data_IF_601636747675
#
_entry.id   IF_601636747675
#
_cell.length_a   1.000
_cell.length_b   1.000
_cell.length_c   1.000
_cell.angle_alpha   90.00
_cell.angle_beta   90.00
_cell.angle_gamma   90.00
#
_symmetry.space_group_name_H-M   'P 1'
#
loop_
_entity.id
_entity.type
_entity.pdbx_description
1 polymer ?
#
# COMPACT_ATOMS: atom_id res chain seq x y z
N UNK A 1 84.72 12.02 48.93
CA UNK A 1 85.22 11.44 47.69
C UNK A 1 83.71 10.74 47.43
N UNK A 2 83.43 10.54 45.88
CA UNK A 2 82.49 10.08 45.10
C UNK A 2 81.07 10.63 45.04
N UNK A 3 80.49 10.50 43.76
CA UNK A 3 79.62 11.28 43.20
C UNK A 3 78.42 10.97 42.90
N UNK A 4 77.31 11.72 42.28
CA UNK A 4 76.19 11.50 41.75
C UNK A 4 75.32 10.65 42.10
N UNK A 5 74.06 11.06 42.51
CA UNK A 5 72.58 10.39 42.51
C UNK A 5 71.83 10.86 41.22
N UNK A 6 71.66 10.09 40.20
CA UNK A 6 71.33 10.36 38.92
C UNK A 6 69.86 10.14 39.33
N UNK A 7 68.41 11.23 38.77
CA UNK A 7 67.21 10.88 38.26
C UNK A 7 66.72 9.74 37.68
N UNK A 8 65.65 9.77 38.19
CA UNK A 8 64.84 8.50 38.01
C UNK A 8 63.39 8.94 37.47
N UNK A 9 62.88 9.45 36.01
CA UNK A 9 61.87 9.79 36.06
C UNK A 9 60.42 9.39 36.35
N UNK A 10 59.28 9.22 37.27
CA UNK A 10 58.28 8.37 37.05
C UNK A 10 57.38 9.05 35.81
N UNK A 11 57.46 8.34 34.70
CA UNK A 11 56.17 8.33 34.23
C UNK A 11 55.15 7.83 34.01
N UNK A 12 54.07 8.72 34.71
CA UNK A 12 52.93 7.99 34.26
C UNK A 12 52.17 7.73 33.16
N UNK A 13 52.37 6.44 32.52
CA UNK A 13 51.36 5.81 31.77
C UNK A 13 50.06 5.56 32.04
N UNK A 14 49.00 6.28 32.03
CA UNK A 14 47.76 6.34 32.11
C UNK A 14 47.17 5.47 30.88
N UNK A 15 47.17 4.10 31.28
CA UNK A 15 46.46 3.70 30.36
C UNK A 15 45.11 3.77 30.46
N UNK A 16 44.58 5.00 29.89
CA UNK A 16 42.99 4.76 29.54
C UNK A 16 42.84 3.40 28.67
N UNK A 17 42.09 2.50 29.10
CA UNK A 17 41.57 1.37 28.40
C UNK A 17 40.39 1.75 27.46
N UNK A 18 40.46 2.21 26.03
CA UNK A 18 39.20 2.77 25.44
C UNK A 18 39.29 1.05 25.30
N UNK A 19 37.70 1.01 25.94
CA UNK A 19 37.18 -0.51 26.10
C UNK A 19 35.98 0.25 24.11
N UNK A 20 36.79 -0.31 23.42
CA UNK A 20 36.06 0.12 22.31
C UNK A 20 34.69 -0.94 22.59
N UNK A 21 33.60 -0.13 22.94
CA UNK A 21 32.26 -1.18 22.88
C UNK A 21 32.07 -1.46 20.92
N UNK A 22 32.38 -2.74 20.90
CA UNK A 22 31.70 -2.99 19.45
C UNK A 22 30.06 -2.58 19.47
N UNK A 23 29.68 -2.23 18.26
CA UNK A 23 28.31 -1.85 18.62
C UNK A 23 27.93 -3.37 18.52
N UNK A 24 26.79 -3.87 19.67
CA UNK A 24 26.37 -5.32 19.82
C UNK A 24 25.58 -4.89 18.52
N UNK A 25 25.71 -5.73 17.00
CA UNK A 25 24.62 -5.84 16.04
C UNK A 25 23.87 -6.53 16.67
N UNK A 26 22.84 -5.93 17.27
CA UNK A 26 21.59 -6.26 17.48
C UNK A 26 20.79 -7.61 16.41
N UNK A 27 20.34 -8.60 16.19
CA UNK A 27 20.51 -9.51 15.32
C UNK A 27 19.39 -10.30 15.14
N UNK A 28 18.19 -9.10 14.59
CA UNK A 28 17.06 -10.13 14.99
C UNK A 28 15.71 -10.64 13.48
N UNK A 29 15.18 -11.28 13.07
CA UNK A 29 14.80 -11.94 11.99
C UNK A 29 12.99 -11.97 12.39
N UNK A 30 11.92 -11.90 11.14
CA UNK A 30 11.26 -11.88 11.02
C UNK A 30 10.62 -12.87 9.53
N UNK A 31 9.41 -13.33 9.69
CA UNK A 31 9.11 -13.22 8.28
C UNK A 31 8.30 -12.35 7.56
N UNK A 32 8.67 -12.12 6.58
CA UNK A 32 8.86 -10.62 5.64
C UNK A 32 7.94 -12.09 4.38
N UNK A 33 7.99 -12.99 4.26
CA UNK A 33 6.97 -13.86 3.52
C UNK A 33 6.38 -14.71 3.82
N UNK A 34 4.95 -15.27 3.68
CA UNK A 34 3.91 -16.40 4.06
C UNK A 34 4.00 -17.50 2.88
N UNK A 35 3.61 -16.53 2.06
CA UNK A 35 3.33 -17.54 0.33
C UNK A 35 4.24 -17.37 -0.41
N UNK A 36 5.89 -17.39 -0.84
CA UNK A 36 6.57 -17.37 -1.54
C UNK A 36 6.32 -18.56 -2.58
N UNK A 37 6.21 -17.96 -3.91
CA UNK A 37 6.00 -18.94 -5.05
C UNK A 37 7.33 -18.25 -5.80
N UNK A 38 7.85 -19.60 -6.23
CA UNK A 38 9.63 -19.45 -7.05
C UNK A 38 9.09 -19.40 -8.59
N UNK A 39 9.94 -18.76 -9.36
CA UNK A 39 9.86 -18.09 -10.53
C UNK A 39 10.28 -19.63 -11.12
N UNK A 40 11.37 -20.35 -10.92
CA UNK A 40 11.83 -21.67 -10.83
C UNK A 40 11.46 -22.87 -9.80
N UNK A 41 10.86 -23.63 -9.82
CA UNK A 41 10.89 -24.64 -8.54
C UNK A 41 11.90 -25.55 -8.52
N UNK A 42 12.43 -25.73 -9.92
CA UNK A 42 13.76 -26.67 -10.17
C UNK A 42 15.21 -25.97 -9.01
N UNK A 43 14.77 -25.07 -9.22
CA UNK A 43 16.06 -23.97 -9.16
C UNK A 43 15.72 -22.64 -7.97
N UNK A 44 15.35 -23.20 -6.64
CA UNK A 44 14.56 -22.20 -5.95
C UNK A 44 15.87 -21.48 -5.48
N UNK A 45 15.40 -20.04 -5.43
CA UNK A 45 16.14 -18.82 -5.05
C UNK A 45 14.96 -17.89 -4.21
N UNK A 46 15.54 -17.31 -3.02
CA UNK A 46 14.73 -16.70 -1.99
C UNK A 46 14.58 -15.16 -2.37
N UNK A 47 15.80 -14.84 -3.31
CA UNK A 47 16.24 -13.34 -3.85
C UNK A 47 14.84 -12.81 -4.64
N UNK A 48 14.63 -11.81 -4.40
CA UNK A 48 13.55 -10.87 -5.33
C UNK A 48 13.18 -11.60 -7.03
N UNK A 49 14.68 -11.90 -7.70
CA UNK A 49 14.34 -12.22 -8.58
C UNK A 49 14.31 -14.04 -8.88
N UNK A 50 14.26 -14.79 -7.43
CA UNK A 50 13.60 -16.18 -7.58
C UNK A 50 12.41 -16.11 -7.32
N UNK A 51 11.59 -15.00 -6.99
CA UNK A 51 9.61 -15.34 -7.16
C UNK A 51 9.48 -14.26 -6.61
N UNK A 52 8.20 -14.48 -6.22
CA UNK A 52 7.38 -13.02 -5.55
C UNK A 52 6.58 -14.32 -4.06
N UNK A 53 6.28 -12.74 -3.52
CA UNK A 53 5.32 -12.71 -2.42
C UNK A 53 3.54 -13.01 -2.19
N UNK A 54 3.23 -13.74 -2.51
CA UNK A 54 1.64 -13.79 -2.48
C UNK A 54 0.56 -13.53 -1.05
N UNK A 55 1.49 -14.00 -0.06
CA UNK A 55 0.60 -13.23 1.40
C UNK A 55 1.63 -13.32 2.37
N UNK A 56 1.27 -11.91 3.41
CA UNK A 56 2.76 -11.82 3.99
C UNK A 56 1.71 -11.90 5.70
N UNK A 57 2.89 -11.46 6.72
CA UNK A 57 2.19 -11.37 7.70
C UNK A 57 1.13 -10.11 7.88
N UNK A 58 0.35 -10.08 9.23
CA UNK A 58 -0.31 -9.25 9.49
C UNK A 58 0.57 -7.71 9.80
N UNK A 59 -0.36 -6.80 8.89
CA UNK A 59 0.04 -5.65 8.73
C UNK A 59 1.13 -5.53 8.19
N UNK A 60 1.93 -5.97 7.44
CA UNK A 60 3.68 -6.10 6.60
C UNK A 60 3.29 -4.84 5.71
N UNK A 61 3.99 -4.04 6.02
CA UNK A 61 4.21 -2.93 4.55
C UNK A 61 4.84 -3.49 3.47
N UNK A 62 4.24 -4.49 1.97
CA UNK A 62 4.49 -4.70 1.60
C UNK A 62 5.47 -4.25 0.34
N UNK A 63 5.34 -2.63 0.68
CA UNK A 63 5.80 -2.10 -0.67
C UNK A 63 7.15 -1.33 -0.14
N UNK A 64 7.91 -1.83 1.72
CA UNK A 64 9.07 -2.00 2.03
C UNK A 64 10.21 -2.83 1.17
N UNK A 65 11.51 -2.39 1.09
CA UNK A 65 12.34 -3.36 1.28
C UNK A 65 12.61 -4.07 2.00
N UNK A 66 12.78 -6.00 1.51
CA UNK A 66 13.08 -7.20 2.09
C UNK A 66 13.75 -6.55 3.81
N UNK A 67 14.73 -6.29 4.07
CA UNK A 67 14.97 -6.11 5.00
C UNK A 67 15.79 -4.96 5.89
N UNK A 68 14.92 -3.87 5.27
CA UNK A 68 15.03 -2.66 5.80
C UNK A 68 14.29 -2.36 6.97
N UNK A 69 13.34 -3.24 7.33
CA UNK A 69 12.59 -3.09 8.27
C UNK A 69 12.98 -3.30 10.20
N UNK A 70 14.12 -3.31 10.37
CA UNK A 70 14.69 -3.36 11.48
C UNK A 70 14.91 -1.67 12.19
N UNK A 71 15.36 -0.79 11.39
CA UNK A 71 15.20 0.51 12.05
C UNK A 71 13.98 1.60 11.61
N UNK A 72 12.69 0.63 11.20
CA UNK A 72 11.50 1.27 10.50
C UNK A 72 10.78 1.38 12.29
N UNK A 73 10.16 2.38 12.23
CA UNK A 73 8.88 2.55 13.27
C UNK A 73 7.19 2.13 12.66
N UNK A 74 7.34 0.56 13.54
CA UNK A 74 7.15 -0.23 14.81
C UNK A 74 8.30 -1.32 13.82
N UNK A 75 9.46 -2.07 14.36
CA UNK A 75 10.73 -2.72 13.92
C UNK A 75 9.30 -4.07 13.86
N UNK A 76 9.91 -4.76 12.49
CA UNK A 76 8.70 -5.84 12.47
C UNK A 76 9.76 -6.73 13.69
N UNK A 77 10.62 -7.24 13.97
CA UNK A 77 11.41 -7.93 15.58
C UNK A 77 10.84 -7.54 16.41
N UNK A 78 9.68 -8.80 16.91
CA UNK A 78 9.12 -9.38 17.77
C UNK A 78 9.63 -10.26 18.70
N UNK A 79 10.58 -10.01 19.86
CA UNK A 79 11.28 -10.81 20.63
C UNK A 79 10.56 -11.38 21.90
N UNK A 80 9.36 -11.93 21.72
CA UNK A 80 8.73 -13.18 22.30
C UNK A 80 9.08 -12.61 23.98
N UNK A 81 8.27 -12.23 24.93
CA UNK A 81 8.38 -12.39 26.42
C UNK A 81 8.15 -13.56 26.93
N UNK A 82 8.39 -14.41 27.85
CA UNK A 82 8.27 -15.74 28.50
C UNK A 82 6.79 -16.16 28.38
N UNK A 83 6.07 -15.12 29.15
CA UNK A 83 4.60 -15.01 29.24
C UNK A 83 3.46 -13.89 28.58
N UNK A 84 4.37 -13.46 27.51
CA UNK A 84 3.88 -12.77 26.63
C UNK A 84 2.65 -13.44 25.38
N UNK A 85 1.86 -12.31 25.05
CA UNK A 85 1.02 -12.79 23.17
C UNK A 85 1.83 -13.51 22.65
N UNK A 86 1.30 -14.72 21.85
CA UNK A 86 1.94 -15.25 20.50
C UNK A 86 2.40 -14.75 19.37
N UNK A 87 1.05 -13.00 19.60
CA UNK A 87 1.96 -12.13 18.49
C UNK A 87 1.82 -10.76 18.82
N UNK A 88 2.75 -9.99 18.01
CA UNK A 88 3.51 -8.92 18.92
C UNK A 88 1.96 -8.26 18.47
N UNK A 89 1.51 -6.86 19.87
CA UNK A 89 0.78 -6.20 20.38
C UNK A 89 1.15 -5.22 20.23
N UNK A 90 2.31 -4.49 20.18
CA UNK A 90 3.09 -3.33 20.09
C UNK A 90 3.07 -3.03 21.67
N UNK A 91 2.97 -3.11 22.78
CA UNK A 91 3.00 -3.05 23.89
C UNK A 91 4.13 -4.32 24.37
N UNK A 92 4.06 -5.67 24.54
CA UNK A 92 4.71 -6.59 24.87
C UNK A 92 5.77 -6.78 24.06
N UNK A 93 7.37 -7.07 24.23
CA UNK A 93 8.51 -7.35 23.78
C UNK A 93 9.34 -7.64 24.85
N UNK A 94 10.62 -7.95 24.67
CA UNK A 94 11.55 -8.46 25.70
C UNK A 94 12.66 -7.52 24.88
N UNK A 95 13.36 -6.71 26.36
CA UNK A 95 14.07 -5.60 25.54
C UNK A 95 13.88 -4.20 24.77
N UNK A 96 12.83 -3.59 25.03
CA UNK A 96 12.14 -3.29 23.67
C UNK A 96 11.57 -3.76 22.60
N UNK A 97 11.74 -4.77 21.71
CA UNK A 97 11.76 -5.21 21.04
C UNK A 97 10.00 -5.68 20.94
N UNK A 98 9.00 -4.88 20.61
CA UNK A 98 7.49 -4.97 21.03
C UNK A 98 7.15 -5.03 19.90
N UNK A 99 8.21 -5.32 18.15
CA UNK A 99 7.93 -5.57 17.23
C UNK A 99 6.67 -4.96 16.57
N UNK A 100 5.93 -4.84 15.74
CA UNK A 100 4.78 -4.63 14.63
C UNK A 100 3.57 -5.02 15.27
N UNK A 101 2.45 -3.91 15.43
CA UNK A 101 1.15 -4.67 15.38
C UNK A 101 0.52 -6.26 14.84
N UNK A 102 0.98 -7.24 15.00
CA UNK A 102 0.36 -8.26 14.16
C UNK A 102 -0.95 -9.02 15.05
N UNK A 103 -1.28 -8.07 16.05
CA UNK A 103 -2.93 -8.46 16.20
C UNK A 103 -4.08 -8.35 15.29
N UNK A 104 -5.15 -9.36 15.11
CA UNK A 104 -6.01 -9.57 14.08
C UNK A 104 -7.08 -8.32 13.92
N UNK A 105 -7.06 -8.04 12.67
CA UNK A 105 -7.69 -7.00 12.72
C UNK A 105 -9.39 -7.52 12.90
N UNK A 106 -10.51 -6.77 12.93
CA UNK A 106 -11.89 -6.68 12.65
C UNK A 106 -12.63 -5.49 12.17
N UNK A 107 -12.53 -6.28 10.90
CA UNK A 107 -13.04 -7.55 10.06
C UNK A 107 -11.14 -7.59 9.70
N UNK A 108 -10.78 -9.00 9.38
CA UNK A 108 -9.85 -9.42 9.45
C UNK A 108 -9.13 -8.89 8.04
N UNK A 109 -9.76 -8.49 7.20
CA UNK A 109 -9.40 -7.41 6.01
C UNK A 109 -8.81 -6.16 6.33
N UNK A 110 -8.67 -5.69 7.63
CA UNK A 110 -8.14 -4.66 8.77
C UNK A 110 -6.90 -4.80 8.27
N UNK A 111 -6.22 -6.13 8.71
CA UNK A 111 -4.79 -6.52 8.94
C UNK A 111 -4.10 -6.78 7.48
N UNK A 112 -4.86 -6.14 6.14
CA UNK A 112 -4.24 -7.15 5.06
C UNK A 112 -4.57 -5.75 3.77
N UNK A 113 -5.58 -5.04 4.48
CA UNK A 113 -5.92 -3.73 3.41
C UNK A 113 -5.02 -2.49 3.05
N UNK A 114 -5.22 -1.94 1.77
CA UNK A 114 -4.69 -0.77 1.69
C UNK A 114 -2.92 -1.08 1.38
N UNK A 115 -2.14 -0.35 2.26
CA UNK A 115 -0.89 -0.10 2.82
C UNK A 115 -0.54 -1.61 3.27
N UNK A 116 -1.34 -2.43 3.48
CA UNK A 116 -0.57 -3.98 4.09
C UNK A 116 -0.67 -4.81 3.06
N UNK A 117 0.12 -6.12 2.90
CA UNK A 117 0.39 -7.03 2.26
C UNK A 117 -0.75 -7.92 1.94
N UNK A 118 -1.52 -8.43 1.07
CA UNK A 118 -2.39 -9.50 1.13
C UNK A 118 -2.50 -10.64 2.19
N UNK A 119 -3.50 -11.42 2.67
CA UNK A 119 -3.69 -12.85 2.91
C UNK A 119 -2.74 -13.62 2.56
N UNK A 120 -2.35 -14.84 2.97
CA UNK A 120 -2.25 -15.83 2.86
C UNK A 120 -3.34 -16.41 2.10
N UNK A 121 -4.05 -17.06 1.02
CA UNK A 121 -4.85 -18.04 0.53
C UNK A 121 -3.93 -19.50 -0.04
N UNK A 122 -4.82 -20.90 0.41
CA UNK A 122 -3.72 -21.92 0.40
C UNK A 122 -4.97 -23.00 0.67
N UNK A 123 -4.34 -24.46 -0.13
CA UNK A 123 -5.59 -25.55 -0.14
C UNK A 123 -4.58 -26.48 0.82
N UNK A 124 -5.27 -27.32 1.52
CA UNK A 124 -4.08 -28.71 1.81
C UNK A 124 -3.99 -29.40 0.92
N UNK A 125 -2.41 -29.72 1.38
CA UNK A 125 -1.67 -30.64 0.62
C UNK A 125 -0.58 -29.98 -0.22
N UNK A 126 -1.43 -28.23 -0.23
CA UNK A 126 -0.45 -27.61 -1.58
C UNK A 126 1.25 -26.85 -0.30
N UNK A 127 1.72 -26.70 -1.44
CA UNK A 127 3.31 -26.07 -0.95
C UNK A 127 3.01 -24.86 -0.34
N UNK A 128 3.50 -24.52 0.93
CA UNK A 128 3.67 -23.17 1.36
C UNK A 128 5.33 -22.96 2.12
N UNK A 129 5.35 -21.80 1.30
CA UNK A 129 7.20 -21.21 1.67
C UNK A 129 6.77 -20.26 2.35
N UNK A 130 7.87 -19.74 3.62
CA UNK A 130 8.11 -18.70 4.48
C UNK A 130 9.24 -18.39 3.69
N UNK A 131 9.51 -17.00 3.92
CA UNK A 131 11.01 -16.29 3.55
C UNK A 131 11.17 -15.33 4.44
N UNK A 132 12.33 -15.06 4.71
CA UNK A 132 12.30 -14.63 6.44
C UNK A 132 14.15 -13.67 5.95
N UNK A 133 14.66 -12.54 6.23
CA UNK A 133 15.99 -12.21 6.32
C UNK A 133 17.04 -13.08 6.87
N UNK A 134 18.18 -13.39 7.24
CA UNK A 134 19.11 -14.08 7.59
C UNK A 134 19.66 -13.44 8.90
N UNK A 135 20.12 -11.58 8.53
CA UNK A 135 20.19 -11.53 9.91
C UNK A 135 21.58 -11.85 10.77
N UNK A 136 22.35 -11.84 9.81
CA UNK A 136 23.85 -11.93 10.30
C UNK A 136 24.22 -13.43 10.56
N UNK A 137 23.01 -14.58 11.07
CA UNK A 137 22.97 -15.41 11.48
C UNK A 137 23.07 -16.69 10.04
N UNK A 138 23.92 -16.27 8.76
CA UNK A 138 23.68 -16.84 7.72
C UNK A 138 25.19 -17.63 7.17
N UNK A 139 26.27 -17.34 8.37
CA UNK A 139 27.41 -17.94 8.65
C UNK A 139 27.42 -19.35 8.81
N UNK A 140 28.70 -19.93 8.38
CA UNK A 140 28.55 -21.40 8.43
C UNK A 140 29.13 -21.90 9.74
N UNK A 141 29.67 -20.72 10.76
CA UNK A 141 30.45 -21.54 12.09
C UNK A 141 29.30 -21.18 13.42
N UNK A 142 27.73 -20.93 12.90
CA UNK A 142 26.96 -21.05 14.00
C UNK A 142 25.83 -22.15 14.36
N UNK A 143 25.45 -22.34 15.34
CA UNK A 143 24.75 -23.56 15.29
C UNK A 143 23.27 -23.31 14.36
N UNK A 144 22.74 -24.16 13.54
CA UNK A 144 21.27 -24.68 12.73
C UNK A 144 20.43 -24.81 13.88
N UNK A 145 19.99 -23.41 13.72
CA UNK A 145 18.52 -22.95 14.73
C UNK A 145 17.65 -23.25 13.93
N UNK A 146 16.30 -23.67 14.22
CA UNK A 146 15.12 -24.05 13.37
C UNK A 146 13.85 -23.38 14.00
N UNK A 147 13.24 -22.80 12.60
CA UNK A 147 12.38 -22.30 12.87
C UNK A 147 11.03 -23.05 13.02
N UNK A 148 10.42 -23.13 13.53
CA UNK A 148 8.48 -23.70 13.91
C UNK A 148 7.67 -22.97 13.34
N UNK A 149 6.91 -23.70 12.13
CA UNK A 149 5.52 -23.47 11.80
C UNK A 149 4.88 -23.37 12.33
N UNK A 150 3.68 -22.86 13.32
CA UNK A 150 2.38 -23.76 14.07
C UNK A 150 1.63 -23.11 13.29
N UNK A 151 -0.01 -23.70 13.12
CA UNK A 151 -1.09 -23.77 12.59
C UNK A 151 -1.95 -23.67 13.48
N UNK A 152 -2.74 -23.17 13.92
CA UNK A 152 -3.85 -23.04 14.46
C UNK A 152 -5.00 -23.24 14.01
N UNK A 153 -6.26 -23.76 14.26
CA UNK A 153 -7.78 -23.18 13.81
C UNK A 153 -7.83 -21.88 14.29
N UNK A 154 -8.54 -21.09 14.00
CA UNK A 154 -9.13 -19.53 14.70
C UNK A 154 -10.46 -19.45 14.95
N UNK A 155 -11.08 -19.45 15.92
CA UNK A 155 -12.42 -18.85 16.14
C UNK A 155 -12.35 -17.80 17.59
N UNK A 156 -12.76 -16.45 16.95
CA UNK A 156 -12.53 -14.85 17.50
C UNK A 156 -10.52 -14.58 17.53
N UNK A 157 -10.20 -14.58 18.86
CA UNK A 157 -9.29 -14.38 19.87
C UNK A 157 -7.70 -15.12 18.90
N UNK A 158 -6.71 -14.44 19.14
CA UNK A 158 -5.11 -15.14 18.60
C UNK A 158 -4.90 -16.35 19.78
N UNK A 159 -4.95 -17.36 19.52
CA UNK A 159 -4.85 -18.66 20.53
C UNK A 159 -3.05 -18.24 21.48
N UNK A 160 -3.29 -18.63 22.28
CA UNK A 160 -2.17 -18.37 23.52
C UNK A 160 -1.04 -18.94 23.02
N UNK A 161 0.27 -18.60 23.38
CA UNK A 161 1.51 -19.85 22.93
C UNK A 161 1.63 -20.81 22.72
N UNK A 162 1.26 -21.18 24.19
CA UNK A 162 0.67 -22.58 25.03
C UNK A 162 -0.32 -23.82 23.90
N UNK A 163 -1.27 -22.92 23.28
CA UNK A 163 -1.72 -23.66 22.50
C UNK A 163 -1.34 -23.67 20.98
N UNK A 164 -0.25 -22.36 20.46
CA UNK A 164 0.02 -22.74 19.21
C UNK A 164 0.74 -23.85 19.37
N UNK A 165 2.24 -24.49 20.46
CA UNK A 165 3.37 -25.09 20.51
C UNK A 165 2.61 -26.34 20.31
N UNK A 166 1.51 -26.91 20.81
CA UNK A 166 1.06 -27.86 20.18
C UNK A 166 0.43 -28.09 18.82
N UNK A 167 0.41 -27.12 18.03
CA UNK A 167 0.35 -26.98 16.41
C UNK A 167 0.95 -26.53 15.59
N UNK A 168 2.19 -27.18 15.90
CA UNK A 168 3.61 -27.47 15.01
C UNK A 168 3.03 -28.21 13.73
N UNK A 169 3.50 -27.90 12.59
CA UNK A 169 3.40 -28.42 10.94
C UNK A 169 4.15 -28.54 10.85
N UNK A 170 5.45 -27.78 11.11
CA UNK A 170 6.72 -28.10 10.38
C UNK A 170 7.86 -27.18 11.26
N UNK A 171 9.29 -28.14 11.07
CA UNK A 171 10.41 -27.60 11.27
C UNK A 171 11.45 -26.91 10.21
N UNK A 172 11.50 -26.05 9.98
CA UNK A 172 12.56 -25.70 9.14
C UNK A 172 13.61 -24.91 9.64
N UNK A 173 15.00 -25.27 8.29
CA UNK A 173 16.12 -24.98 8.72
C UNK A 173 16.37 -23.56 8.62
N UNK A 174 17.07 -22.96 9.54
CA UNK A 174 16.80 -21.04 9.44
C UNK A 174 17.79 -21.19 8.61
N UNK A 175 18.86 -21.73 8.51
CA UNK A 175 20.10 -21.68 7.56
C UNK A 175 19.60 -22.01 5.60
N UNK A 176 18.46 -21.90 5.61
CA UNK A 176 18.60 -22.33 4.05
C UNK A 176 18.48 -20.97 3.45
N UNK A 177 19.67 -20.23 2.82
CA UNK A 177 19.69 -19.08 2.32
C UNK A 177 20.16 -19.05 1.11
N UNK A 178 20.12 -18.11 0.27
CA UNK A 178 20.46 -18.11 -1.17
C UNK A 178 22.52 -17.63 -1.18
N UNK A 179 22.95 -18.54 -1.98
CA UNK A 179 24.78 -17.94 -1.75
C UNK A 179 24.93 -16.49 -2.45
N UNK A 180 26.13 -16.34 -2.22
CA UNK A 180 26.40 -14.95 -2.40
C UNK A 180 26.02 -13.48 -2.12
N UNK A 181 25.43 -13.16 -0.94
CA UNK A 181 24.88 -11.97 -0.39
C UNK A 181 25.73 -11.69 0.67
N UNK A 182 25.72 -10.38 1.48
CA UNK A 182 25.74 -10.21 2.43
C UNK A 182 25.04 -11.23 4.30
N UNK A 183 25.51 -11.69 4.94
CA UNK A 183 25.19 -12.07 5.90
C UNK A 183 23.77 -11.24 6.66
N UNK A 184 23.74 -10.67 6.91
CA UNK A 184 22.81 -9.80 7.13
C UNK A 184 21.35 -9.28 6.53
N UNK A 185 22.14 -9.06 5.40
CA UNK A 185 20.46 -9.61 4.26
C UNK A 185 20.20 -9.99 3.30
N UNK A 186 20.51 -11.61 3.59
CA UNK A 186 20.32 -12.62 2.71
C UNK A 186 19.30 -13.49 2.82
N UNK A 187 18.24 -13.40 1.79
CA UNK A 187 17.06 -13.81 2.13
C UNK A 187 17.06 -15.50 2.13
N UNK A 188 16.54 -16.06 3.21
CA UNK A 188 16.35 -17.36 3.47
C UNK A 188 14.93 -17.79 3.36
N UNK A 189 14.80 -19.37 3.56
CA UNK A 189 13.50 -19.66 3.67
C UNK A 189 13.33 -20.98 4.01
N UNK A 190 11.76 -21.95 3.99
CA UNK A 190 11.59 -22.81 3.96
C UNK A 190 10.37 -23.02 3.63
N UNK A 191 9.71 -24.49 3.16
CA UNK A 191 8.80 -24.50 2.62
C UNK A 191 8.03 -25.99 3.29
N UNK A 192 6.81 -26.05 3.49
CA UNK A 192 6.11 -27.36 3.77
C UNK A 192 4.61 -27.52 3.54
N UNK A 193 4.12 -28.73 3.66
CA UNK A 193 3.13 -29.05 2.87
C UNK A 193 2.23 -28.65 4.26
N UNK A 194 1.21 -27.78 3.99
CA UNK A 194 -0.16 -27.76 4.24
C UNK A 194 -1.25 -28.86 4.64
N UNK A 195 -0.59 -28.98 6.69
CA UNK A 195 -1.43 -30.66 6.77
C UNK A 195 -2.95 -30.89 6.57
N UNK A 196 -3.79 -31.73 7.09
CA UNK A 196 -4.76 -32.32 6.76
C UNK A 196 -5.73 -31.04 7.44
N UNK A 197 -6.13 -30.39 6.89
CA UNK A 197 -7.52 -29.27 8.36
C UNK A 197 -8.57 -29.08 7.53
N UNK A 198 -10.05 -28.67 8.29
CA UNK A 198 -11.28 -28.43 7.80
C UNK A 198 -10.48 -26.80 7.41
N UNK A 199 -11.90 -26.62 6.25
CA UNK A 199 -11.57 -25.25 5.30
C UNK A 199 -11.65 -23.78 6.45
N UNK A 200 -11.36 -22.96 6.43
CA UNK A 200 -11.33 -21.84 7.44
C UNK A 200 -9.77 -21.04 7.39
N UNK A 201 -10.50 -20.13 8.43
CA UNK A 201 -8.69 -18.88 9.01
C UNK A 201 -7.92 -19.32 9.82
N UNK A 202 -6.91 -19.63 9.48
CA UNK A 202 -6.30 -20.34 10.68
C UNK A 202 -4.86 -19.06 11.32
N UNK A 203 -4.36 -18.95 11.97
CA UNK A 203 -3.16 -18.29 12.76
C UNK A 203 -2.01 -19.15 11.82
N UNK A 204 -1.10 -18.86 11.23
CA UNK A 204 0.26 -19.06 11.15
C UNK A 204 1.28 -18.32 11.87
N UNK A 205 2.09 -19.10 12.29
CA UNK A 205 3.02 -18.39 13.76
C UNK A 205 4.36 -18.99 13.23
N UNK A 206 5.21 -18.22 12.55
CA UNK A 206 6.87 -18.54 12.44
C UNK A 206 7.19 -17.90 13.66
N UNK A 207 7.79 -18.78 13.84
CA UNK A 207 8.78 -18.87 15.32
C UNK A 207 10.08 -19.84 15.14
N UNK A 208 11.12 -18.70 15.79
CA UNK A 208 12.87 -18.84 15.34
C UNK A 208 13.08 -18.81 17.00
N UNK A 209 13.89 -19.69 17.24
CA UNK A 209 14.74 -19.13 18.34
C UNK A 209 15.92 -19.30 17.92
N UNK A 210 16.62 -17.79 18.50
CA UNK A 210 17.49 -17.40 18.42
C UNK A 210 19.01 -17.53 19.44
N UNK A 211 18.78 -17.64 20.89
CA UNK A 211 19.89 -18.36 21.55
C UNK A 211 18.50 -18.92 22.68
N UNK A 212 19.16 -20.07 23.00
CA UNK A 212 18.28 -20.84 24.56
C UNK A 212 16.89 -19.49 25.13
N UNK A 213 15.59 -19.64 24.86
CA UNK A 213 14.63 -19.01 25.77
C UNK A 213 14.31 -17.35 25.12
N UNK A 214 15.22 -17.07 23.61
CA UNK A 214 15.10 -15.94 23.01
C UNK A 214 14.14 -16.24 21.79
N UNK A 215 12.84 -16.04 21.69
CA UNK A 215 11.89 -16.39 20.47
C UNK A 215 12.05 -14.92 20.05
N UNK A 216 11.52 -15.18 18.39
CA UNK A 216 10.94 -14.30 17.60
C UNK A 216 9.86 -14.63 17.20
N UNK A 217 9.22 -13.88 16.84
CA UNK A 217 7.89 -14.69 16.37
C UNK A 217 6.96 -13.26 14.76
N UNK A 218 6.74 -13.87 14.16
CA UNK A 218 5.55 -13.10 13.15
C UNK A 218 4.56 -13.92 12.26
N UNK A 219 2.92 -13.61 13.14
CA UNK A 219 1.83 -13.71 13.02
C UNK A 219 1.10 -13.35 12.13
N UNK A 220 0.25 -14.34 10.62
CA UNK A 220 -0.58 -14.44 10.12
C UNK A 220 -1.81 -15.04 9.67
N UNK A 221 -2.15 -14.77 9.10
CA UNK A 221 -3.83 -15.52 9.12
C UNK A 221 -3.64 -15.65 7.50
N UNK A 222 -4.13 -17.04 7.60
CA UNK A 222 -3.93 -17.90 6.72
C UNK A 222 -5.32 -18.58 6.42
N UNK A 223 -6.16 -18.32 5.25
CA UNK A 223 -7.38 -18.75 4.73
C UNK A 223 -6.86 -20.08 3.79
N UNK A 224 -7.62 -21.47 4.73
CA UNK A 224 -7.57 -23.14 4.13
C UNK A 224 -8.53 -23.60 3.55
N UNK A 225 -8.75 -23.75 2.30
CA UNK A 225 -9.84 -24.12 1.46
C UNK A 225 -9.53 -25.73 1.58
N UNK A 226 -10.71 -26.38 1.36
CA UNK A 226 -10.48 -27.44 1.13
C UNK A 226 -9.77 -28.95 -0.15
N UNK A 227 -9.01 -29.31 -0.29
CA UNK A 227 -8.64 -29.81 -1.30
C UNK A 227 -9.28 -30.85 -1.88
N UNK A 228 -10.43 -30.32 -3.11
CA UNK A 228 -11.45 -30.29 -4.14
C UNK A 228 -10.45 -31.23 -4.76
N UNK A 229 -10.32 -32.59 -4.62
CA UNK A 229 -10.37 -33.97 -5.26
C UNK A 229 -11.22 -33.84 -6.08
N UNK A 230 -11.56 -32.94 -7.30
CA UNK A 230 -12.70 -32.97 -8.10
C UNK A 230 -11.40 -32.13 -9.61
N UNK A 231 -10.88 -33.53 -10.18
CA UNK A 231 -10.50 -33.35 -11.53
C UNK A 231 -10.50 -32.10 -12.70
N UNK A 232 -9.52 -31.43 -12.67
CA UNK A 232 -8.86 -30.67 -13.94
C UNK A 232 -9.67 -29.55 -14.85
N UNK A 233 -10.82 -29.25 -14.38
CA UNK A 233 -11.48 -27.80 -14.78
C UNK A 233 -11.02 -26.13 -14.41
N UNK A 234 -10.64 -26.86 -12.85
CA UNK A 234 -10.60 -24.81 -12.39
C UNK A 234 -8.89 -24.37 -12.39
N UNK A 235 -7.53 -25.06 -12.96
CA UNK A 235 -6.33 -25.01 -13.25
C UNK A 235 -6.65 -23.28 -13.97
N UNK A 236 -7.41 -23.23 -15.16
CA UNK A 236 -7.06 -22.44 -15.56
C UNK A 236 -7.86 -20.89 -15.44
N UNK A 237 -8.94 -21.06 -14.54
CA UNK A 237 -9.29 -20.41 -13.98
C UNK A 237 -8.99 -19.11 -12.66
N UNK A 238 -8.20 -19.97 -11.89
CA UNK A 238 -7.59 -19.94 -11.05
C UNK A 238 -6.02 -18.99 -10.82
N UNK A 239 -5.58 -19.66 -12.26
CA UNK A 239 -4.32 -19.00 -12.77
C UNK A 239 -4.64 -17.68 -13.05
N UNK A 240 -5.70 -17.23 -13.63
CA UNK A 240 -6.45 -15.57 -14.60
C UNK A 240 -6.50 -14.72 -13.02
N UNK A 241 -6.76 -15.34 -11.90
CA UNK A 241 -7.79 -14.61 -10.70
C UNK A 241 -6.45 -14.16 -9.79
N UNK A 242 -5.29 -14.80 -9.34
CA UNK A 242 -4.15 -14.68 -8.76
C UNK A 242 -3.02 -13.93 -9.35
N UNK A 243 -2.86 -13.52 -10.87
CA UNK A 243 -2.06 -13.02 -11.83
C UNK A 243 -2.61 -11.70 -12.38
N UNK A 244 -3.85 -11.23 -12.08
CA UNK A 244 -4.55 -9.69 -12.29
C UNK A 244 -3.86 -9.13 -11.33
N UNK A 245 -3.56 -8.30 -11.60
CA UNK A 245 -2.88 -7.12 -11.20
C UNK A 245 -4.12 -6.69 -10.77
N UNK A 246 -4.83 -6.59 -9.14
CA UNK A 246 -5.46 -5.36 -8.44
C UNK A 246 -4.89 -4.08 -8.69
N UNK A 247 -4.80 -4.03 -9.95
CA UNK A 247 -4.69 -2.51 -10.63
C UNK A 247 -5.84 -1.60 -9.73
N UNK A 248 -4.91 -1.00 -8.65
CA UNK A 248 -5.47 0.18 -8.24
C UNK A 248 -5.97 1.26 -8.82
N UNK A 249 -7.72 0.85 -9.58
CA UNK A 249 -8.47 1.65 -10.21
C UNK A 249 -8.44 3.14 -9.84
N UNK A 250 -7.76 3.36 -9.48
CA UNK A 250 -8.16 4.65 -8.52
C UNK A 250 -8.37 5.97 -10.07
N UNK A 251 -9.27 6.59 -10.06
CA UNK A 251 -9.51 7.89 -11.23
C UNK A 251 -9.41 9.14 -10.73
N UNK A 252 -9.18 9.66 -11.49
CA UNK A 252 -9.20 11.41 -11.18
C UNK A 252 -9.44 12.40 -12.07
N UNK A 253 -10.06 13.70 -12.25
CA UNK A 253 -10.23 14.56 -13.21
C UNK A 253 -8.70 14.86 -13.81
N UNK A 254 -8.06 15.07 -14.54
CA UNK A 254 -6.63 15.16 -15.42
C UNK A 254 -7.26 16.55 -15.84
N UNK A 255 -8.15 16.55 -16.15
CA UNK A 255 -8.94 18.05 -17.32
C UNK A 255 -9.87 18.31 -16.91
N UNK A 256 -10.57 19.51 -16.33
CA UNK A 256 -11.91 20.33 -16.53
C UNK A 256 -12.89 20.83 -17.83
N UNK A 257 -11.16 21.20 -18.49
CA UNK A 257 -11.88 22.37 -19.94
C UNK A 257 -10.79 21.39 -20.88
N UNK A 258 -11.15 20.32 -21.44
CA UNK A 258 -10.40 19.89 -22.57
C UNK A 258 -10.97 20.38 -23.54
N UNK A 259 -10.57 20.80 -24.85
CA UNK A 259 -10.44 20.94 -26.07
C UNK A 259 -10.43 20.36 -27.15
N UNK A 260 -11.76 19.91 -27.69
CA UNK A 260 -11.04 18.98 -28.90
C UNK A 260 -10.41 20.19 -30.01
N UNK A 261 -9.35 19.54 -30.98
CA UNK A 261 -8.64 20.45 -32.19
C UNK A 261 -9.59 19.78 -33.01
N UNK A 262 -10.10 18.55 -33.52
CA UNK A 262 -10.53 18.22 -34.79
C UNK A 262 -12.14 17.82 -34.82
N UNK A 263 -12.83 17.15 -35.68
CA UNK A 263 -14.12 16.92 -35.83
C UNK A 263 -14.75 15.98 -34.43
N UNK A 264 -13.78 15.19 -34.15
CA UNK A 264 -14.05 13.84 -33.61
C UNK A 264 -13.77 13.84 -31.83
N UNK A 265 -14.46 13.38 -31.38
CA UNK A 265 -14.16 13.32 -29.58
C UNK A 265 -13.48 12.10 -29.50
N UNK A 266 -11.79 12.99 -29.12
CA UNK A 266 -10.57 12.15 -29.31
C UNK A 266 -9.91 13.10 -27.78
N UNK A 267 -10.24 12.13 -27.07
CA UNK A 267 -9.20 12.68 -25.29
C UNK A 267 -7.87 12.19 -25.20
N UNK A 268 -7.27 11.55 -26.22
CA UNK A 268 -5.61 11.63 -26.15
C UNK A 268 -5.20 13.15 -26.86
N UNK A 269 -4.03 12.98 -25.86
CA UNK A 269 -2.99 14.51 -26.18
C UNK A 269 -3.15 14.73 -27.55
N UNK A 270 -3.42 13.88 -28.65
CA UNK A 270 -3.22 14.75 -30.25
C UNK A 270 -4.90 15.29 -30.60
N UNK A 271 -6.12 14.37 -29.99
CA UNK A 271 -7.28 14.74 -30.08
C UNK A 271 -7.67 16.24 -29.62
N UNK A 272 -6.81 16.64 -28.24
CA UNK A 272 -7.58 18.37 -27.90
C UNK A 272 -6.20 18.69 -26.70
N UNK A 273 -6.65 19.84 -26.17
CA UNK A 273 -5.91 20.27 -24.81
C UNK A 273 -6.48 20.61 -23.71
N UNK A 274 -5.97 20.60 -23.01
CA UNK A 274 -6.44 21.29 -21.39
C UNK A 274 -6.45 22.67 -21.25
N UNK A 275 -7.73 23.50 -21.10
CA UNK A 275 -7.83 24.49 -20.79
C UNK A 275 -8.09 25.13 -19.23
N UNK A 276 -8.30 24.14 -18.64
CA UNK A 276 -8.50 24.41 -17.04
C UNK A 276 -8.20 22.94 -16.44
N UNK A 277 -7.51 23.07 -15.02
CA UNK A 277 -7.29 21.72 -14.44
C UNK A 277 -7.88 21.68 -12.90
N UNK A 278 -8.37 20.54 -12.37
CA UNK A 278 -8.15 20.80 -10.93
C UNK A 278 -7.06 21.63 -10.16
N UNK A 279 -7.60 22.07 -9.00
CA UNK A 279 -6.76 22.36 -7.99
C UNK A 279 -5.71 22.07 -7.68
N UNK A 280 -4.15 22.73 -7.89
CA UNK A 280 -2.79 22.40 -7.14
C UNK A 280 -2.22 21.24 -8.68
N UNK A 281 -3.33 21.14 -9.39
CA UNK A 281 -2.85 20.15 -10.91
C UNK A 281 -1.46 19.80 -10.68
N UNK A 282 -0.33 18.86 -11.09
CA UNK A 282 0.73 19.28 -10.89
C UNK A 282 1.13 18.72 -12.42
N UNK A 283 1.67 20.29 -13.31
CA UNK A 283 2.35 20.33 -14.59
C UNK A 283 3.39 18.94 -14.70
N UNK A 284 3.64 18.67 -16.06
CA UNK A 284 4.92 18.21 -16.87
C UNK A 284 4.68 16.52 -16.15
N UNK A 285 3.81 15.58 -15.79
CA UNK A 285 3.71 14.55 -15.37
C UNK A 285 2.41 13.91 -16.93
N UNK A 286 2.97 12.47 -17.05
CA UNK A 286 2.39 11.44 -18.20
C UNK A 286 0.51 11.61 -17.79
N UNK A 287 0.17 11.55 -18.75
CA UNK A 287 -1.03 11.47 -18.52
C UNK A 287 -1.70 9.79 -17.96
N UNK A 288 -2.18 10.04 -16.71
CA UNK A 288 -3.27 8.65 -15.96
C UNK A 288 -1.91 8.26 -14.75
N UNK A 289 -0.86 9.07 -15.09
CA UNK A 289 0.71 8.91 -14.03
C UNK A 289 0.53 9.39 -12.63
N UNK A 290 -0.30 9.67 -12.17
CA UNK A 290 -0.06 10.37 -10.47
C UNK A 290 -1.23 9.30 -9.72
N UNK A 291 -0.68 8.20 -9.47
CA UNK A 291 -1.11 7.29 -8.54
C UNK A 291 0.10 6.74 -7.96
N UNK A 292 1.16 7.00 -8.27
CA UNK A 292 2.45 6.65 -7.27
C UNK A 292 2.83 8.46 -6.83
N UNK A 293 2.55 9.26 -7.21
CA UNK A 293 2.87 10.70 -7.28
C UNK A 293 2.81 11.24 -5.29
N UNK A 294 3.37 12.04 -4.91
CA UNK A 294 3.32 12.44 -3.27
C UNK A 294 3.69 13.97 -3.64
N UNK A 295 1.83 14.22 -3.03
CA UNK A 295 0.51 13.81 -2.77
C UNK A 295 0.14 13.04 -3.93
N UNK A 296 -0.63 11.37 -4.11
CA UNK A 296 -1.12 10.82 -5.87
C UNK A 296 -2.65 12.35 -5.62
N UNK A 297 -3.14 11.97 -6.93
CA UNK A 297 -4.42 12.27 -7.19
C UNK A 297 -5.58 11.64 -6.97
N UNK A 298 -5.74 10.21 -6.25
CA UNK A 298 -6.56 9.74 -5.97
C UNK A 298 -7.56 10.39 -5.05
N UNK A 299 -7.97 11.05 -4.52
CA UNK A 299 -8.67 11.69 -3.06
C UNK A 299 -10.08 10.48 -3.00
N UNK A 300 -10.07 9.58 -2.20
CA UNK A 300 -11.27 8.33 -1.87
C UNK A 300 -11.51 8.76 -0.78
N UNK A 301 -12.88 9.52 -0.85
CA UNK A 301 -13.74 9.81 0.11
C UNK A 301 -13.76 8.87 1.74
N UNK A 302 -14.26 8.82 2.58
CA UNK A 302 -14.34 7.72 4.26
C UNK A 302 -15.20 6.87 3.17
N UNK A 303 -15.16 5.46 2.87
CA UNK A 303 -15.69 4.43 2.93
C UNK A 303 -17.69 4.34 3.77
N UNK A 304 -17.56 4.76 4.91
CA UNK A 304 -18.60 4.83 5.99
C UNK A 304 -19.20 6.18 5.79
N UNK A 305 -18.22 6.47 5.41
CA UNK A 305 -19.69 8.01 5.52
C UNK A 305 -18.94 8.73 4.27
N UNK A 306 -19.21 8.69 3.02
CA UNK A 306 -18.70 9.54 1.94
C UNK A 306 -19.85 10.78 1.45
N UNK A 307 -21.04 10.54 2.17
CA UNK A 307 -21.78 11.82 2.21
C UNK A 307 -21.27 12.94 3.16
N UNK A 308 -20.75 12.42 4.03
CA UNK A 308 -20.09 13.96 4.86
C UNK A 308 -18.52 13.80 5.28
N UNK A 309 -18.09 13.06 4.39
CA UNK A 309 -16.45 13.75 4.01
C UNK A 309 -16.60 14.80 3.05
N UNK A 310 -15.22 15.36 3.24
CA UNK A 310 -15.05 16.61 2.38
C UNK A 310 -15.42 16.25 1.15
N UNK A 311 -15.63 17.63 0.28
CA UNK A 311 -15.91 17.30 -1.28
C UNK A 311 -14.49 17.07 -2.31
N UNK A 312 -13.49 17.80 -1.90
CA UNK A 312 -12.27 18.02 -1.78
C UNK A 312 -10.99 18.02 -1.10
N UNK A 313 -10.37 17.23 -1.28
CA UNK A 313 -9.03 16.75 -0.45
C UNK A 313 -8.52 17.91 0.39
N UNK A 314 -8.41 17.38 2.03
CA UNK A 314 -7.67 18.50 2.98
C UNK A 314 -6.26 18.08 3.12
N UNK A 315 -5.58 17.10 2.93
CA UNK A 315 -4.73 16.29 3.41
C UNK A 315 -4.89 15.72 4.36
N UNK A 316 -5.90 15.50 4.75
CA UNK A 316 -6.15 14.81 6.55
C UNK A 316 -7.00 13.77 5.96
N UNK A 317 -8.27 14.31 5.70
CA UNK A 317 -9.34 13.77 5.01
C UNK A 317 -9.66 12.10 4.51
N UNK A 318 -10.06 11.24 3.96
CA UNK A 318 -10.52 10.39 3.33
C UNK A 318 -10.28 9.09 3.42
N UNK A 319 -10.17 8.07 3.11
CA UNK A 319 -9.88 6.57 3.45
C UNK A 319 -8.53 6.64 1.96
N UNK A 320 -8.40 7.49 1.10
CA UNK A 320 -6.99 7.99 0.52
C UNK A 320 -7.12 9.42 0.79
N UNK A 321 -6.09 10.15 0.96
CA UNK A 321 -6.19 11.50 1.01
C UNK A 321 -5.90 12.64 0.15
N UNK A 322 -5.60 11.71 -1.11
CA UNK A 322 -4.81 12.76 -2.06
C UNK A 322 -4.24 13.38 -1.90
N UNK A 323 -4.23 15.18 -2.84
CA UNK A 323 -3.24 15.64 -2.83
C UNK A 323 -4.16 17.47 -2.56
N UNK A 324 -3.71 18.24 -1.72
CA UNK A 324 -4.22 18.96 -1.63
C UNK A 324 -5.28 19.89 -2.26
N UNK A 325 -6.70 20.07 -2.35
CA UNK A 325 -7.59 20.44 -3.51
C UNK A 325 -8.47 21.53 -2.52
N UNK A 326 -7.71 21.97 -1.20
CA UNK A 326 -9.08 23.04 -0.62
C UNK A 326 -8.82 24.41 -1.60
N UNK A 327 -9.81 25.11 -1.53
CA UNK A 327 -9.61 26.14 -2.01
C UNK A 327 -8.85 27.47 -1.16
N UNK A 328 -7.69 27.81 -2.14
CA UNK A 328 -7.11 28.89 -1.94
C UNK A 328 -7.44 30.53 -1.84
N UNK A 329 -6.63 30.81 -1.16
CA UNK A 329 -6.83 32.65 -1.30
C UNK A 329 -5.68 33.44 -1.10
N UNK A 330 -5.91 34.18 -2.25
CA UNK A 330 -6.91 33.91 -3.18
C UNK A 330 -6.41 32.67 -4.22
N UNK A 331 -7.80 32.55 -5.10
CA UNK A 331 -8.08 31.40 -6.15
C UNK A 331 -7.09 31.24 -6.57
N UNK A 332 -6.09 32.03 -7.05
CA UNK A 332 -5.20 32.36 -8.15
C UNK A 332 -3.86 31.20 -7.69
N UNK A 333 -3.29 31.15 -6.48
CA UNK A 333 -2.33 30.64 -5.97
C UNK A 333 -2.53 28.96 -6.00
N UNK A 334 -3.52 28.41 -6.31
CA UNK A 334 -4.50 26.86 -6.29
C UNK A 334 -3.81 26.53 -8.04
N UNK A 335 -3.22 27.82 -8.70
CA UNK A 335 -3.23 27.60 -10.21
C UNK A 335 -2.09 28.49 -10.85
N UNK A 336 -1.48 27.99 -12.27
CA UNK A 336 -0.34 28.57 -12.76
C UNK A 336 1.05 28.35 -11.95
N UNK A 337 2.37 28.76 -12.52
CA UNK A 337 3.50 28.09 -12.35
C UNK A 337 3.50 27.05 -12.73
N UNK A 338 3.86 26.02 -11.20
CA UNK A 338 3.63 24.41 -11.46
C UNK A 338 3.05 23.70 -11.59
N UNK A 339 1.55 24.21 -11.48
CA UNK A 339 0.14 23.97 -11.58
C UNK A 339 -0.77 24.60 -12.77
N UNK A 340 -1.25 23.54 -13.27
CA UNK A 340 -2.54 23.74 -14.52
C UNK A 340 -3.08 25.16 -14.13
N UNK A 341 -3.50 25.99 -15.13
CA UNK A 341 -4.75 27.17 -15.10
C UNK A 341 -5.59 26.61 -14.40
N UNK A 342 -6.47 27.47 -14.34
CA UNK A 342 -7.92 27.37 -13.59
C UNK A 342 -8.90 27.49 -14.81
N UNK A 343 -10.05 27.02 -14.78
CA UNK A 343 -10.77 27.20 -16.00
C UNK A 343 -11.62 28.43 -16.50
N UNK A 344 -11.63 28.95 -17.18
CA UNK A 344 -12.50 30.47 -17.57
C UNK A 344 -13.84 29.70 -18.77
N UNK A 345 -14.65 30.26 -18.37
CA UNK A 345 -15.92 30.22 -19.17
C UNK A 345 -17.06 30.63 -19.25
N UNK A 346 -18.48 30.35 -19.85
CA UNK A 346 -19.33 31.49 -20.25
C UNK A 346 -20.56 30.59 -19.84
N UNK A 347 -22.02 31.36 -19.50
CA UNK A 347 -22.71 30.49 -19.35
C UNK A 347 -23.17 29.74 -20.74
N UNK A 348 -23.93 28.40 -21.08
CA UNK A 348 -24.15 27.83 -21.92
C UNK A 348 -22.99 27.12 -22.80
N UNK A 349 -21.53 27.47 -22.53
CA UNK A 349 -20.93 27.08 -23.15
C UNK A 349 -20.19 25.50 -22.75
N UNK A 350 -19.98 24.43 -23.81
CA UNK A 350 -19.61 23.10 -23.24
C UNK A 350 -18.19 22.90 -22.88
N UNK A 351 -18.18 22.56 -21.31
CA UNK A 351 -16.99 22.45 -20.73
C UNK A 351 -17.27 20.65 -21.10
N UNK A 352 -15.66 20.38 -21.05
CA UNK A 352 -15.71 18.66 -20.96
C UNK A 352 -14.44 18.47 -20.54
N UNK A 353 -14.73 17.41 -19.19
CA UNK A 353 -13.93 16.75 -18.27
C UNK A 353 -13.47 15.14 -18.63
N UNK A 354 -11.98 15.11 -18.57
CA UNK A 354 -10.89 13.84 -18.88
C UNK A 354 -10.55 13.74 -17.93
N UNK A 355 -10.63 12.04 -17.80
CA UNK A 355 -10.09 11.34 -16.56
C UNK A 355 -9.31 9.77 -16.94
N UNK A 356 -8.07 9.03 -16.37
CA UNK A 356 -7.92 8.39 -17.22
C UNK A 356 -8.82 6.98 -16.62
N UNK A 357 -9.10 5.90 -17.59
CA UNK A 357 -10.03 4.61 -17.64
C UNK A 357 -9.76 3.90 -15.96
N UNK A 358 -8.36 3.58 -15.72
CA UNK A 358 -7.90 2.81 -14.60
C UNK A 358 -8.17 1.29 -14.78
N UNK A 359 -8.13 0.83 -15.97
CA UNK A 359 -8.40 -0.61 -16.14
C UNK A 359 -10.28 -0.35 -16.68
N UNK A 360 -10.80 -0.06 -16.18
CA UNK A 360 -12.66 0.03 -16.51
C UNK A 360 -13.11 0.71 -17.63
N UNK A 361 -12.35 0.33 -19.17
CA UNK A 361 -12.14 1.13 -20.02
C UNK A 361 -13.43 0.47 -20.92
N UNK A 362 -13.76 -0.85 -20.71
CA UNK A 362 -14.38 -1.84 -21.17
C UNK A 362 -15.49 -2.22 -20.86
N UNK A 363 -15.84 -1.96 -19.45
CA UNK A 363 -16.49 -2.32 -18.16
C UNK A 363 -18.01 -2.05 -18.25
N UNK A 364 -19.60 -2.81 -19.05
CA UNK A 364 -20.54 -2.42 -18.93
C UNK A 364 -21.30 -1.80 -18.12
N UNK A 365 -20.97 -2.24 -16.57
CA UNK A 365 -21.68 -1.82 -15.13
C UNK A 365 -20.53 -0.81 -14.34
N UNK A 366 -19.94 0.15 -14.83
CA UNK A 366 -19.30 0.96 -14.18
C UNK A 366 -20.15 2.58 -14.01
N UNK A 367 -21.06 3.02 -12.79
CA UNK A 367 -20.99 4.29 -12.60
C UNK A 367 -20.41 5.22 -13.27
N UNK A 368 -21.77 6.19 -13.93
CA UNK A 368 -21.65 7.75 -14.22
C UNK A 368 -20.28 8.45 -13.25
N UNK A 369 -19.75 9.14 -13.80
CA UNK A 369 -19.58 10.05 -13.05
C UNK A 369 -20.21 11.11 -12.74
N UNK A 370 -20.53 12.38 -11.52
CA UNK A 370 -21.48 13.02 -11.29
C UNK A 370 -20.56 14.42 -11.57
N UNK A 371 -21.18 15.19 -12.00
CA UNK A 371 -20.50 16.35 -12.32
C UNK A 371 -21.76 17.30 -11.23
N UNK A 372 -20.89 18.01 -10.21
CA UNK A 372 -21.88 18.99 -9.45
C UNK A 372 -21.10 20.34 -9.48
N UNK A 373 -21.62 21.23 -9.00
CA UNK A 373 -21.32 22.75 -9.26
C UNK A 373 -22.00 23.83 -8.23
N UNK A 374 -21.19 24.13 -7.41
CA UNK A 374 -21.65 25.12 -6.09
C UNK A 374 -22.84 26.03 -7.09
N UNK A 375 -23.40 26.27 -6.04
CA UNK A 375 -24.67 27.73 -6.26
C UNK A 375 -23.79 29.00 -5.90
N UNK A 376 -23.15 29.09 -4.48
CA UNK A 376 -22.47 30.47 -4.26
C UNK A 376 -20.73 30.78 -5.25
N UNK A 377 -20.89 31.93 -5.18
CA UNK A 377 -20.22 32.48 -6.41
C UNK A 377 -18.86 32.51 -5.00
N UNK A 378 -17.53 32.50 -5.08
CA UNK A 378 -16.70 33.72 -4.89
C UNK A 378 -16.39 32.77 -3.04
N UNK A 379 -17.22 31.76 -2.84
CA UNK A 379 -17.50 31.17 -1.60
C UNK A 379 -15.81 30.54 -0.90
N UNK A 380 -16.08 29.98 0.38
CA UNK A 380 -15.32 28.41 0.90
C UNK A 380 -15.82 27.37 0.17
N UNK A 381 -15.08 26.53 0.19
CA UNK A 381 -15.72 25.06 -0.10
C UNK A 381 -16.69 24.79 0.55
N UNK A 382 -17.84 23.81 0.47
CA UNK A 382 -19.29 23.96 0.84
C UNK A 382 -18.85 22.39 1.74
N UNK A 383 -20.03 21.87 2.16
CA UNK A 383 -19.74 20.58 2.71
C UNK A 383 -20.30 19.77 1.07
N UNK A 384 -20.17 18.59 1.51
CA UNK A 384 -20.40 17.53 0.18
C UNK A 384 -21.71 17.36 0.53
N UNK A 385 -22.25 17.72 1.77
CA UNK A 385 -23.96 17.49 1.39
C UNK A 385 -24.71 18.60 0.63
N UNK A 386 -24.19 19.57 0.86
CA UNK A 386 -24.70 21.40 0.54
C UNK A 386 -24.68 20.69 -1.13
N UNK A 387 -23.46 20.55 -1.67
CA UNK A 387 -23.00 20.46 -2.76
C UNK A 387 -23.51 19.06 -3.83
N UNK A 388 -24.18 18.20 -3.15
CA UNK A 388 -25.05 17.46 -3.56
C UNK A 388 -26.38 18.28 -4.36
N UNK A 389 -26.99 18.68 -3.44
CA UNK A 389 -28.21 19.89 -4.47
C UNK A 389 -27.74 20.73 -5.51
N UNK A 390 -26.70 20.48 -6.11
CA UNK A 390 -26.17 20.80 -7.28
C UNK A 390 -25.58 20.09 -8.31
N UNK A 391 -25.77 18.60 -8.84
CA UNK A 391 -25.87 18.02 -9.67
C UNK A 391 -25.93 18.75 -10.81
N UNK A 392 -24.88 18.45 -11.68
CA UNK A 392 -25.02 19.52 -13.06
C UNK A 392 -25.17 18.54 -14.29
N UNK A 393 -24.11 17.37 -14.09
CA UNK A 393 -24.35 16.10 -15.10
C UNK A 393 -24.30 14.79 -14.36
N UNK A 394 -24.35 13.73 -15.33
CA UNK A 394 -23.65 12.40 -15.40
C UNK A 394 -23.13 11.95 -16.59
N UNK A 395 -21.79 11.72 -16.34
CA UNK A 395 -21.60 11.35 -17.77
C UNK A 395 -20.51 9.89 -17.60
N UNK A 396 -21.15 9.14 -18.88
CA UNK A 396 -20.56 8.06 -18.85
C UNK A 396 -18.89 7.93 -18.46
N UNK A 397 -18.47 7.15 -17.40
CA UNK A 397 -17.38 6.71 -17.21
C UNK A 397 -16.78 6.16 -18.21
N UNK A 398 -17.42 5.50 -19.15
CA UNK A 398 -16.42 4.56 -20.19
C UNK A 398 -16.77 5.37 -21.76
N UNK A 399 -16.61 6.32 -21.42
CA UNK A 399 -16.66 7.12 -22.86
C UNK A 399 -15.06 7.47 -22.95
N UNK A 400 -14.54 6.25 -23.27
CA UNK A 400 -13.50 6.23 -23.72
C UNK A 400 -12.96 6.09 -25.54
N UNK A 401 -11.78 6.32 -25.87
CA UNK A 401 -10.98 6.07 -27.22
C UNK A 401 -10.93 4.61 -27.09
N UNK A 402 -10.82 4.65 -28.45
CA UNK A 402 -10.36 2.73 -28.98
C UNK A 402 -9.58 2.63 -28.32
N UNK A 403 -8.99 1.09 -28.00
CA UNK A 403 -7.39 0.73 -28.32
C UNK A 403 -6.72 1.14 -26.91
N UNK A 404 -5.23 0.98 -27.29
CA UNK A 404 -4.27 0.97 -26.51
C UNK A 404 -4.29 0.60 -24.69
N UNK A 405 -3.52 1.19 -23.38
CA UNK A 405 -4.15 0.75 -22.25
C UNK A 405 -5.20 0.96 -21.65
N UNK A 406 -5.52 -0.44 -21.17
CA UNK A 406 -6.68 -0.44 -20.10
C UNK A 406 -6.57 1.26 -19.16
N UNK A 407 -5.68 0.90 -18.45
CA UNK A 407 -5.11 2.05 -17.23
C UNK A 407 -5.07 3.13 -17.81
N UNK A 408 -4.49 4.04 -18.74
CA UNK A 408 -3.82 5.28 -18.68
C UNK A 408 -5.06 5.50 -20.20
N UNK A 409 -5.91 4.71 -20.90
CA UNK A 409 -6.93 5.28 -21.87
C UNK A 409 -7.95 6.62 -21.28
N UNK A 410 -7.27 7.41 -22.17
CA UNK A 410 -8.46 8.92 -22.05
C UNK A 410 -10.07 8.71 -22.23
N UNK A 411 -10.82 9.13 -21.09
CA UNK A 411 -11.94 8.64 -21.55
C UNK A 411 -12.54 10.55 -20.76
N UNK A 412 -14.04 10.32 -21.46
CA UNK A 412 -14.14 12.08 -20.79
C UNK A 412 -15.67 12.14 -21.20
N UNK A 413 -16.42 13.18 -20.58
CA UNK A 413 -17.40 13.51 -21.68
C UNK A 413 -17.50 15.21 -21.13
N UNK A 414 -18.78 15.54 -21.61
CA UNK A 414 -19.17 17.22 -21.93
C UNK A 414 -20.71 17.55 -21.15
N UNK A 415 -20.43 18.57 -20.51
CA UNK A 415 -21.62 19.11 -20.18
C UNK A 415 -21.81 20.75 -20.19
N UNK A 416 -23.00 21.20 -20.50
CA UNK A 416 -23.31 22.58 -20.59
C UNK A 416 -23.18 23.44 -19.48
N UNK A 417 -22.43 24.57 -19.45
CA UNK A 417 -22.33 25.33 -17.73
C UNK A 417 -23.58 25.93 -17.61
N UNK A 418 -24.41 25.73 -16.40
CA UNK A 418 -26.05 25.82 -15.95
C UNK A 418 -25.66 27.99 -15.92
N UNK A 419 -26.91 27.88 -15.82
CA UNK A 419 -27.17 29.42 -15.62
C UNK A 419 -26.70 29.96 -13.86
N UNK A 420 -25.90 31.13 -14.63
CA UNK A 420 -24.99 31.30 -13.08
C UNK A 420 -24.73 32.66 -13.43
N UNK A 421 -24.73 33.67 -12.49
CA UNK A 421 -23.92 34.75 -12.02
C UNK A 421 -22.59 34.62 -12.18
N UNK A 422 -21.82 35.99 -12.70
CA UNK A 422 -20.74 35.77 -13.04
C UNK A 422 -19.73 35.47 -11.69
N UNK A 423 -18.61 35.11 -11.74
CA UNK A 423 -17.47 34.63 -10.60
C UNK A 423 -16.96 33.29 -10.43
N UNK A 424 -16.45 33.12 -9.30
CA UNK A 424 -15.96 31.54 -9.14
C UNK A 424 -16.17 30.66 -8.28
N UNK A 425 -16.69 29.34 -9.20
CA UNK A 425 -17.40 28.59 -8.27
C UNK A 425 -16.66 27.37 -8.20
N UNK A 426 -16.88 26.16 -7.18
CA UNK A 426 -16.33 25.03 -6.73
C UNK A 426 -17.12 23.82 -7.94
N UNK A 427 -16.43 23.48 -8.48
CA UNK A 427 -16.86 22.41 -9.52
C UNK A 427 -16.18 21.13 -8.67
N UNK A 428 -17.01 19.95 -8.67
CA UNK A 428 -16.46 18.29 -8.33
C UNK A 428 -16.93 17.78 -9.36
N UNK A 429 -15.42 16.55 -9.91
CA UNK A 429 -15.94 15.45 -10.56
C UNK A 429 -15.80 14.60 -9.74
N UNK A 430 -16.41 13.99 -9.47
CA UNK A 430 -17.03 12.44 -8.53
C UNK A 430 -17.78 11.38 -8.87
N UNK A 431 -16.97 10.03 -8.81
CA UNK A 431 -17.25 8.79 -9.83
C UNK A 431 -17.11 7.55 -8.30
N UNK A 432 -18.07 6.60 -8.64
CA UNK A 432 -18.28 5.55 -7.10
C UNK A 432 -17.68 4.65 -8.26
N UNK A 433 -16.13 3.82 -7.78
CA UNK A 433 -15.59 2.44 -8.37
C UNK A 433 -16.74 1.63 -7.35
N UNK A 434 -16.79 0.95 -6.70
CA UNK A 434 -17.75 0.67 -5.58
C UNK A 434 -18.39 1.26 -4.81
N UNK A 435 -19.30 -0.16 -4.29
CA UNK A 435 -20.57 0.53 -3.71
C UNK A 435 -19.81 1.27 -2.39
N UNK A 436 -20.17 2.30 -1.89
CA UNK A 436 -19.49 3.66 -1.53
C UNK A 436 -17.64 3.74 -1.54
N UNK A 437 -17.08 3.45 -2.41
CA UNK A 437 -15.92 3.81 -2.74
C UNK A 437 -15.91 4.85 -3.66
N UNK A 438 -16.12 6.33 -3.57
CA UNK A 438 -15.77 7.25 -4.03
C UNK A 438 -14.65 8.21 -4.30
N UNK A 439 -14.40 8.34 -5.58
CA UNK A 439 -12.98 9.09 -5.93
C UNK A 439 -13.59 10.60 -6.20
N UNK A 440 -12.92 11.86 -5.77
CA UNK A 440 -13.60 13.51 -6.58
C UNK A 440 -12.06 14.25 -6.63
N UNK A 441 -12.46 14.76 -7.25
CA UNK A 441 -11.68 15.92 -7.88
C UNK A 441 -12.06 17.62 -7.73
N UNK A 442 -11.77 18.47 -7.13
CA UNK A 442 -12.05 19.73 -6.87
C UNK A 442 -11.35 20.63 -8.07
N UNK A 443 -12.35 21.04 -8.57
CA UNK A 443 -11.66 22.49 -9.56
C UNK A 443 -12.67 24.09 -9.13
N UNK A 444 -11.70 25.06 -9.22
CA UNK A 444 -12.40 26.20 -9.53
C UNK A 444 -12.61 26.72 -10.75
N UNK A 445 -13.95 27.24 -11.01
CA UNK A 445 -14.41 27.53 -12.60
C UNK A 445 -14.94 28.96 -12.48
N UNK A 446 -14.05 29.96 -13.10
CA UNK A 446 -14.79 31.48 -13.29
C UNK A 446 -15.82 31.81 -14.29
N UNK A 447 -17.00 31.76 -14.58
CA UNK A 447 -17.87 32.08 -15.12
C UNK A 447 -18.23 33.50 -15.51
N UNK A 448 -17.98 33.84 -16.24
CA UNK A 448 -18.46 35.32 -17.00
C UNK A 448 -16.99 36.02 -17.29
N UNK A 449 -15.84 35.36 -16.85
CA UNK A 449 -14.74 36.03 -17.63
C UNK A 449 -14.87 36.57 -19.53
N UNK A 450 -13.91 37.41 -19.39
CA UNK A 450 -13.77 37.62 -21.20
C UNK A 450 -12.20 36.53 -21.70
N UNK A 451 -12.96 35.73 -22.73
CA UNK A 451 -12.29 34.61 -22.90
C UNK A 451 -10.53 35.20 -23.48
#
# INVERSE_FOLDING_TARGET
>A
MIFSKTVYASVLVSALAVFSSAPATEAHSWAACINWKFNNKNKPDWSDKGGKCLGYARRYPYRDIFYTLDGGSPSRHYQQPKNGPACSDTIHGKNGDVGADERRGNPISQAYNGKWGPMTTTQVGNTLCVRWPAKNHAEKNEDDTVVLINLAKKTGKDPSQKSLDKSNVAKLPYKNCGKNKSSDRRPCGGCFKVPPRAPGIYLLQWRWMLNPGEWYTSCASTMVLKSSFTILVVATLAVFSANAPQAEAHSWADCVDWRFTGKKNDWSDKGGKCMGYARRFPLGHGFGTLDDASPNRHYMQYKSHPDTSPPCSNLKDGSERGSDETRANPPSKAYGGKFGRMTVTTVGSTLCVRWPSKTHAGEYKVPNVQIYLSKNKNSKDISQKELFKYKVADLPFSNCNKGGNKDKRPCGGCFKVPARASGIYLLQWRWMLNKNEWYTSCADIQIGGKK
#
